data_IF_942628245081
#
_entry.id   IF_942628245081
#
_cell.length_a   1.000
_cell.length_b   1.000
_cell.length_c   1.000
_cell.angle_alpha   90.00
_cell.angle_beta   90.00
_cell.angle_gamma   90.00
#
_symmetry.space_group_name_H-M   'P 1'
#
loop_
_entity.id
_entity.type
_entity.pdbx_description
1 polymer ?
#
# COMPACT_ATOMS: atom_id res chain seq x y z
N UNK A 1 12.05 -8.91 -9.47
CA UNK A 1 10.62 -8.04 -8.55
C UNK A 1 9.98 -7.07 -9.52
N UNK A 2 10.72 -6.25 -9.94
CA UNK A 2 9.95 -4.83 -10.59
C UNK A 2 9.40 -5.76 -11.72
N UNK A 3 8.19 -4.45 -11.65
CA UNK A 3 7.02 -5.03 -12.60
C UNK A 3 7.24 -4.19 -14.32
N UNK A 4 6.58 -2.82 -14.17
CA UNK A 4 6.80 -2.26 -15.43
C UNK A 4 7.99 -0.69 -14.59
N UNK A 5 8.67 -0.19 -15.79
CA UNK A 5 9.27 1.30 -15.16
C UNK A 5 8.40 2.47 -15.71
N UNK A 6 7.48 2.90 -14.78
CA UNK A 6 6.91 4.13 -14.57
C UNK A 6 7.23 5.13 -15.61
N UNK A 7 6.23 5.46 -17.24
CA UNK A 7 7.08 6.51 -18.36
C UNK A 7 5.64 7.58 -18.44
N UNK A 8 4.59 6.74 -17.72
CA UNK A 8 3.35 7.63 -18.03
C UNK A 8 2.85 7.69 -16.62
N UNK A 9 2.57 8.86 -16.25
CA UNK A 9 1.31 9.46 -15.17
C UNK A 9 0.26 9.99 -15.46
N UNK A 10 -1.27 9.41 -15.11
CA UNK A 10 -2.33 10.20 -14.79
C UNK A 10 -2.65 11.00 -13.44
N UNK A 11 -3.40 11.96 -14.06
CA UNK A 11 -4.53 12.27 -13.03
C UNK A 11 -5.54 13.05 -13.18
N UNK A 12 -6.57 11.91 -12.98
CA UNK A 12 -8.32 13.04 -13.65
C UNK A 12 -9.16 12.93 -12.36
N UNK A 13 -9.63 14.25 -12.89
CA UNK A 13 -10.94 14.08 -11.61
C UNK A 13 -11.72 13.58 -12.66
N UNK A 14 -12.93 12.71 -11.59
CA UNK A 14 -14.45 12.10 -12.52
C UNK A 14 -15.06 13.43 -11.38
N UNK A 15 -16.39 13.61 -12.15
CA UNK A 15 -17.44 14.25 -11.85
C UNK A 15 -18.48 14.24 -12.83
N UNK A 16 -19.62 13.84 -12.55
CA UNK A 16 -20.91 13.04 -12.74
C UNK A 16 -20.63 12.61 -14.10
N UNK A 17 -19.92 11.42 -14.16
CA UNK A 17 -19.96 10.64 -14.86
C UNK A 17 -18.79 10.79 -16.16
N UNK A 18 -18.27 12.16 -15.50
CA UNK A 18 -17.03 12.95 -17.46
C UNK A 18 -15.89 12.88 -16.02
N UNK A 19 -14.45 12.90 -16.96
CA UNK A 19 -13.47 12.52 -16.54
C UNK A 19 -12.60 13.08 -17.44
N UNK A 20 -11.87 14.18 -16.50
CA UNK A 20 -11.01 14.80 -17.23
C UNK A 20 -9.40 14.88 -16.68
N UNK A 21 -8.79 14.31 -17.73
CA UNK A 21 -7.28 13.58 -17.45
C UNK A 21 -5.89 14.74 -17.81
N UNK A 22 -5.20 15.30 -16.66
CA UNK A 22 -3.75 15.30 -17.51
C UNK A 22 -2.87 14.32 -17.34
N UNK A 23 -2.11 14.00 -18.30
CA UNK A 23 -1.48 13.38 -18.85
C UNK A 23 0.23 13.03 -18.95
N UNK A 24 1.32 13.07 -18.28
CA UNK A 24 2.66 13.44 -18.16
C UNK A 24 2.88 12.39 -19.05
N UNK A 25 3.77 12.07 -19.77
CA UNK A 25 4.99 11.25 -20.20
C UNK A 25 6.15 11.38 -20.71
N UNK A 26 6.99 10.66 -20.00
CA UNK A 26 8.60 11.12 -19.89
C UNK A 26 9.30 10.24 -21.06
N UNK A 27 10.16 10.44 -22.11
CA UNK A 27 10.68 9.98 -23.06
C UNK A 27 12.12 9.87 -22.56
N UNK A 28 12.65 9.96 -21.32
CA UNK A 28 14.07 9.50 -21.06
C UNK A 28 13.96 9.54 -19.44
N UNK A 29 14.31 8.93 -18.57
CA UNK A 29 14.57 9.27 -16.85
C UNK A 29 16.36 8.69 -17.01
N UNK A 30 16.71 9.39 -16.17
CA UNK A 30 17.72 9.47 -15.55
C UNK A 30 17.73 8.20 -14.55
N UNK A 31 18.36 7.03 -14.73
CA UNK A 31 18.90 5.58 -13.93
C UNK A 31 19.04 5.79 -12.53
N UNK A 32 19.02 7.19 -11.89
CA UNK A 32 19.26 7.34 -10.18
C UNK A 32 17.77 7.75 -9.91
N UNK A 33 16.71 8.79 -11.07
CA UNK A 33 15.00 8.58 -10.81
C UNK A 33 14.04 7.60 -11.38
N UNK A 34 14.58 6.71 -12.05
CA UNK A 34 13.51 5.82 -12.37
C UNK A 34 12.54 5.21 -11.08
N UNK A 35 11.25 4.92 -11.64
CA UNK A 35 10.04 4.47 -11.01
C UNK A 35 9.48 3.64 -11.26
N UNK A 36 9.07 2.56 -10.46
CA UNK A 36 8.58 1.02 -11.21
C UNK A 36 7.39 0.71 -10.42
N UNK A 37 6.31 0.37 -11.17
CA UNK A 37 5.38 -1.29 -10.29
C UNK A 37 5.89 -1.58 -9.79
N UNK A 38 5.47 -2.25 -8.63
CA UNK A 38 5.82 -3.50 -7.95
C UNK A 38 4.50 -4.52 -7.25
N UNK A 39 4.49 -5.90 -7.44
CA UNK A 39 3.19 -6.32 -6.77
C UNK A 39 4.00 -7.11 -5.48
N UNK A 40 3.34 -6.48 -4.45
CA UNK A 40 3.75 -6.67 -2.88
C UNK A 40 4.17 -7.79 -2.84
N UNK A 41 3.06 -8.93 -2.87
CA UNK A 41 3.63 -10.46 -2.77
C UNK A 41 4.44 -10.83 -3.49
N UNK A 42 5.26 -10.04 -4.69
CA UNK A 42 6.48 -10.74 -5.07
C UNK A 42 7.81 -9.91 -4.56
N UNK A 43 7.23 -8.63 -4.34
CA UNK A 43 8.15 -8.11 -3.72
C UNK A 43 9.12 -7.93 -2.48
N UNK A 44 8.12 -8.17 -1.56
CA UNK A 44 7.88 -8.21 -0.14
C UNK A 44 8.77 -9.76 0.06
N UNK A 45 8.73 -11.14 -0.55
CA UNK A 45 9.41 -12.18 -1.03
C UNK A 45 10.52 -12.22 -1.57
N UNK A 46 11.23 -11.12 -2.23
CA UNK A 46 11.86 -11.06 -2.53
C UNK A 46 13.24 -10.17 -1.82
N UNK A 47 12.55 -9.54 -1.26
CA UNK A 47 13.01 -8.64 -0.06
C UNK A 47 13.65 -9.10 1.12
N UNK A 48 12.53 -9.99 1.67
CA UNK A 48 12.64 -11.00 2.72
C UNK A 48 14.15 -12.08 2.48
N UNK A 49 14.04 -12.47 1.18
CA UNK A 49 14.78 -13.65 0.67
C UNK A 49 16.45 -12.50 0.90
N UNK A 50 16.77 -11.40 0.19
CA UNK A 50 17.79 -10.38 -0.04
C UNK A 50 18.05 -10.01 1.21
N UNK A 51 17.46 -9.87 2.31
CA UNK A 51 17.67 -10.08 3.81
C UNK A 51 18.49 -10.98 4.56
N UNK A 52 17.65 -12.65 4.14
CA UNK A 52 18.21 -13.99 4.63
C UNK A 52 19.52 -13.99 3.89
N UNK A 53 19.72 -14.02 2.95
CA UNK A 53 21.57 -13.91 2.52
C UNK A 53 22.06 -12.51 2.87
N UNK A 54 22.15 -11.52 3.79
CA UNK A 54 22.41 -11.32 4.61
C UNK A 54 22.82 -11.63 5.98
N UNK A 55 22.24 -12.76 6.46
CA UNK A 55 22.33 -13.75 7.88
C UNK A 55 21.31 -12.95 8.75
N UNK A 56 20.33 -12.32 8.29
CA UNK A 56 18.79 -11.94 9.11
C UNK A 56 18.04 -13.82 9.04
N UNK A 57 17.17 -13.61 9.90
CA UNK A 57 16.30 -14.95 10.11
C UNK A 57 15.02 -14.49 10.08
N UNK A 58 14.37 -14.97 9.03
CA UNK A 58 13.34 -14.94 8.39
C UNK A 58 12.33 -15.95 9.59
N UNK A 59 11.54 -15.72 10.52
CA UNK A 59 10.72 -16.66 11.21
C UNK A 59 8.94 -16.11 10.75
N UNK A 60 8.23 -16.99 10.09
CA UNK A 60 7.23 -16.56 9.65
C UNK A 60 6.01 -17.50 10.14
N UNK A 61 4.84 -17.15 10.41
CA UNK A 61 3.70 -17.66 11.05
C UNK A 61 3.49 -17.58 12.61
N UNK A 62 4.59 -16.73 13.53
CA UNK A 62 4.52 -16.27 14.64
C UNK A 62 4.52 -15.21 15.12
N UNK A 63 3.30 -15.12 15.87
CA UNK A 63 2.58 -13.73 16.28
C UNK A 63 3.55 -13.62 17.77
N UNK A 64 4.49 -12.08 17.35
CA UNK A 64 4.46 -11.17 18.52
C UNK A 64 3.27 -10.44 19.35
N UNK A 65 3.46 -11.29 20.38
CA UNK A 65 2.25 -10.69 22.10
C UNK A 65 2.45 -9.85 22.32
N UNK A 66 3.67 -8.89 22.66
CA UNK A 66 3.93 -8.48 23.93
C UNK A 66 5.70 -7.86 23.42
N UNK A 67 5.74 -6.89 24.27
CA UNK A 67 6.93 -6.51 24.27
C UNK A 67 7.45 -6.68 25.63
N UNK A 68 8.42 -7.01 25.64
CA UNK A 68 9.10 -7.43 26.87
C UNK A 68 10.04 -6.32 27.64
N UNK A 69 9.86 -5.31 28.63
CA UNK A 69 9.93 -4.28 29.22
C UNK A 69 10.88 -5.12 30.69
N UNK A 70 11.75 -4.48 30.62
CA UNK A 70 12.55 -4.33 32.39
C UNK A 70 12.75 -3.42 32.84
N UNK A 71 12.29 -3.16 34.16
CA UNK A 71 12.83 -1.24 34.54
C UNK A 71 13.57 -1.94 35.99
N UNK A 72 14.76 -1.53 36.08
CA UNK A 72 15.66 -1.61 37.16
C UNK A 72 15.77 -1.12 38.11
N UNK A 73 14.73 -0.17 38.29
CA UNK A 73 14.07 0.72 39.70
C UNK A 73 12.76 1.31 39.38
N UNK A 74 12.24 1.71 40.45
CA UNK A 74 10.96 2.55 40.13
C UNK A 74 11.13 3.62 39.64
N UNK A 75 12.19 4.51 39.59
CA UNK A 75 12.93 5.27 39.18
C UNK A 75 13.61 5.40 37.52
N UNK A 76 14.26 4.30 37.03
CA UNK A 76 14.47 3.91 35.89
C UNK A 76 13.21 4.22 34.94
N UNK A 77 13.82 4.17 33.48
CA UNK A 77 12.87 4.28 32.41
C UNK A 77 12.99 3.05 31.84
N UNK A 78 11.69 2.47 32.06
CA UNK A 78 11.74 0.92 31.12
C UNK A 78 12.75 1.07 30.07
N UNK A 79 13.10 -0.28 29.61
CA UNK A 79 13.66 -0.52 28.55
C UNK A 79 13.24 -2.00 28.15
N UNK A 80 12.89 -2.24 26.54
CA UNK A 80 12.54 -2.97 25.62
C UNK A 80 13.73 -3.84 25.76
N UNK A 81 13.61 -5.32 25.88
CA UNK A 81 14.79 -6.01 25.94
C UNK A 81 14.59 -7.46 24.91
N UNK A 82 13.08 -7.36 24.47
CA UNK A 82 12.63 -8.99 23.38
C UNK A 82 11.22 -8.56 23.27
N UNK A 83 11.12 -9.54 22.80
CA UNK A 83 9.55 -9.78 22.43
C UNK A 83 9.16 -11.19 22.71
N UNK A 84 7.84 -11.43 23.12
CA UNK A 84 7.06 -12.90 23.64
C UNK A 84 6.30 -13.11 22.29
N UNK A 85 6.65 -14.33 21.72
CA UNK A 85 6.13 -14.72 20.99
C UNK A 85 5.06 -15.99 21.16
N UNK A 86 4.22 -16.17 20.95
CA UNK A 86 3.51 -17.30 21.77
C UNK A 86 3.60 -17.81 23.32
N UNK A 87 4.02 -18.71 23.71
CA UNK A 87 4.99 -19.15 24.72
C UNK A 87 6.15 -18.92 25.34
N UNK A 88 7.13 -19.08 24.00
CA UNK A 88 8.39 -18.27 23.99
C UNK A 88 8.93 -16.84 23.54
N UNK A 89 10.27 -16.62 24.25
CA UNK A 89 10.69 -15.26 24.74
C UNK A 89 11.99 -15.06 23.92
N UNK A 90 11.99 -13.93 23.24
CA UNK A 90 13.00 -14.01 22.77
C UNK A 90 13.71 -12.80 22.95
N UNK A 91 14.63 -12.41 23.07
CA UNK A 91 15.71 -11.10 23.84
C UNK A 91 16.72 -10.88 22.41
N UNK A 92 16.67 -9.69 22.42
CA UNK A 92 17.78 -8.71 21.81
C UNK A 92 17.93 -7.24 22.68
N UNK A 93 19.18 -6.84 21.74
CA UNK A 93 20.09 -5.56 22.18
C UNK A 93 19.03 -4.50 22.15
N UNK A 94 18.04 -4.67 20.48
CA UNK A 94 17.58 -3.75 19.91
C UNK A 94 15.94 -4.26 19.25
N UNK A 95 15.12 -3.97 19.54
CA UNK A 95 13.74 -4.22 19.02
C UNK A 95 13.02 -3.14 18.06
N UNK A 96 12.83 -3.37 16.58
CA UNK A 96 12.32 -2.68 16.04
C UNK A 96 11.18 -3.21 15.57
N UNK A 97 10.11 -2.34 15.64
CA UNK A 97 8.29 -2.40 15.63
C UNK A 97 7.92 -2.30 14.65
N UNK A 98 7.44 -2.67 13.32
CA UNK A 98 7.30 -2.55 11.94
C UNK A 98 5.65 -3.44 11.82
N UNK A 99 4.85 -2.80 12.59
CA UNK A 99 3.43 -3.55 12.71
C UNK A 99 2.42 -2.80 11.54
N UNK A 100 3.11 -1.96 11.12
CA UNK A 100 2.17 -0.92 10.27
C UNK A 100 1.03 -0.02 11.12
N UNK A 101 -0.15 0.48 10.32
CA UNK A 101 -1.10 1.46 11.02
C UNK A 101 -1.88 1.05 12.05
N UNK A 102 -2.03 -0.59 12.56
CA UNK A 102 -1.99 -1.28 13.67
C UNK A 102 -1.97 -0.28 15.19
N UNK A 103 -0.79 -0.57 14.46
CA UNK A 103 0.61 -0.32 16.44
C UNK A 103 -0.25 -0.80 17.73
N UNK A 104 -0.72 -2.52 17.68
CA UNK A 104 -1.08 -2.61 18.64
C UNK A 104 0.18 -3.37 20.22
N UNK A 105 1.62 -3.46 19.60
CA UNK A 105 2.34 -3.87 20.56
C UNK A 105 2.78 -2.51 21.14
N UNK A 106 3.17 -1.30 20.17
CA UNK A 106 3.58 0.17 20.70
C UNK A 106 2.20 0.69 21.64
N UNK A 107 0.73 0.43 21.70
CA UNK A 107 -0.29 0.48 22.25
C UNK A 107 -0.35 0.12 24.19
N UNK A 108 -0.02 -1.40 23.70
CA UNK A 108 0.22 -2.38 24.89
C UNK A 108 1.46 -1.90 25.77
N UNK A 109 2.47 -1.52 25.05
CA UNK A 109 3.53 -0.74 25.44
C UNK A 109 3.63 0.70 25.81
N UNK A 110 2.54 1.41 26.25
CA UNK A 110 2.32 2.79 25.87
C UNK A 110 3.64 3.52 25.56
N UNK A 111 3.85 3.51 24.37
CA UNK A 111 4.93 4.08 23.40
C UNK A 111 3.76 4.93 22.73
N UNK A 112 2.82 4.82 21.85
CA UNK A 112 1.69 5.21 21.40
C UNK A 112 0.83 5.47 21.93
N UNK A 113 -0.17 6.06 21.57
CA UNK A 113 -1.58 6.47 21.80
C UNK A 113 -2.37 5.86 20.36
N UNK A 114 -3.62 5.01 20.22
CA UNK A 114 -4.29 4.57 19.36
C UNK A 114 -4.37 5.53 18.07
N UNK A 115 -4.11 5.36 16.84
CA UNK A 115 -4.42 6.10 15.55
C UNK A 115 -5.48 6.28 15.23
N UNK A 116 -4.78 7.98 15.44
CA UNK A 116 -6.29 8.73 15.10
C UNK A 116 -6.81 8.60 13.61
N UNK A 117 -8.27 7.79 14.03
CA UNK A 117 -9.34 7.87 12.51
C UNK A 117 -9.33 8.61 11.12
N UNK A 118 -8.84 10.00 11.53
CA UNK A 118 -7.93 11.65 11.07
C UNK A 118 -7.47 11.06 9.93
N UNK A 119 -5.88 10.33 10.37
CA UNK A 119 -4.96 9.48 9.88
C UNK A 119 -4.81 8.59 8.86
N UNK A 120 -5.98 7.62 8.98
CA UNK A 120 -6.22 6.57 8.90
C UNK A 120 -6.75 6.62 7.40
N UNK A 121 -6.64 5.81 6.33
CA UNK A 121 -7.19 5.53 5.03
C UNK A 121 -7.33 3.68 5.03
N UNK A 122 -8.56 3.21 4.45
CA UNK A 122 -8.88 2.34 3.73
C UNK A 122 -8.55 1.83 2.28
N UNK A 123 -7.47 1.10 2.05
CA UNK A 123 -7.81 0.75 0.45
C UNK A 123 -8.38 -0.53 0.03
N UNK A 124 -9.23 -0.82 -1.12
CA UNK A 124 -9.45 -1.78 -1.84
C UNK A 124 -8.83 -1.45 -2.80
N UNK A 125 -8.67 -3.34 -3.85
CA UNK A 125 -7.43 -3.52 -5.07
C UNK A 125 -7.79 -5.08 -5.33
N UNK A 126 -8.45 -4.60 -6.89
CA UNK A 126 -8.37 -6.00 -7.53
C UNK A 126 -7.27 -5.68 -8.96
N UNK A 127 -6.76 -7.26 -9.00
CA UNK A 127 -5.39 -7.72 -10.21
C UNK A 127 -6.22 -8.42 -10.75
N UNK A 128 -6.29 -7.73 -12.51
CA UNK A 128 -6.66 -8.26 -13.54
C UNK A 128 -5.49 -8.81 -14.26
N UNK A 129 -5.60 -10.38 -14.71
CA UNK A 129 -4.74 -10.99 -15.75
C UNK A 129 -4.98 -10.29 -17.09
N UNK A 130 -4.04 -9.81 -17.93
CA UNK A 130 -4.09 -9.35 -19.22
C UNK A 130 -2.79 -9.94 -20.17
N UNK A 131 -3.17 -9.72 -21.48
CA UNK A 131 -1.96 -9.93 -21.91
C UNK A 131 -1.25 -9.17 -22.24
N UNK A 132 0.22 -9.08 -22.40
CA UNK A 132 1.22 -8.06 -22.70
C UNK A 132 0.94 -6.45 -23.10
N UNK A 133 0.23 -7.12 -24.60
CA UNK A 133 0.04 -6.97 -25.70
C UNK A 133 -0.77 -5.42 -25.50
N UNK A 134 -2.27 -6.18 -24.98
CA UNK A 134 -3.50 -5.70 -24.27
C UNK A 134 -3.50 -4.78 -23.69
N UNK A 135 -2.45 -4.82 -22.86
CA UNK A 135 -2.11 -3.87 -21.79
C UNK A 135 -1.39 -2.73 -22.23
N UNK A 136 -0.84 -2.60 -23.18
CA UNK A 136 0.32 -1.63 -24.02
C UNK A 136 -0.92 -0.56 -24.86
N UNK A 137 -1.59 -1.25 -25.80
CA UNK A 137 -2.53 -1.43 -26.56
C UNK A 137 -3.67 -0.34 -25.90
N UNK A 138 -3.97 -0.85 -24.32
CA UNK A 138 -5.12 -0.17 -23.83
C UNK A 138 -4.78 1.08 -23.30
N UNK A 139 -3.67 1.19 -22.61
CA UNK A 139 -2.94 2.20 -21.57
C UNK A 139 -2.05 3.07 -23.05
N UNK A 140 -1.85 2.67 -24.00
CA UNK A 140 -0.83 3.63 -25.21
C UNK A 140 -0.21 3.38 -24.39
N UNK A 141 0.95 2.28 -24.32
CA UNK A 141 2.32 2.67 -23.39
C UNK A 141 3.52 1.56 -24.73
N UNK A 142 4.42 2.34 -24.58
CA UNK A 142 5.35 1.50 -25.01
C UNK A 142 5.86 0.23 -24.69
N UNK A 143 6.35 -0.64 -25.51
CA UNK A 143 6.57 -1.93 -25.31
C UNK A 143 7.74 -1.86 -23.85
N UNK A 144 7.05 -2.65 -22.69
CA UNK A 144 7.76 -2.82 -20.97
C UNK A 144 7.38 -1.70 -20.51
N UNK A 145 7.08 -0.58 -20.54
CA UNK A 145 6.57 0.68 -20.05
C UNK A 145 5.81 0.40 -19.20
N UNK A 146 5.17 1.20 -18.26
CA UNK A 146 4.17 1.39 -17.05
C UNK A 146 3.90 2.72 -16.91
N UNK A 147 2.56 2.61 -16.47
CA UNK A 147 1.78 3.80 -16.25
C UNK A 147 1.18 3.50 -14.73
N UNK A 148 1.04 4.89 -13.77
CA UNK A 148 0.95 4.97 -12.67
C UNK A 148 -0.27 5.78 -13.11
N UNK A 149 -1.96 5.81 -13.10
CA UNK A 149 -2.91 6.78 -12.50
C UNK A 149 -3.81 6.83 -11.54
N UNK A 150 -3.96 8.03 -11.14
CA UNK A 150 -4.77 8.80 -9.84
C UNK A 150 -5.73 8.99 -10.43
N UNK A 151 -6.86 8.69 -9.93
CA UNK A 151 -8.55 9.88 -9.89
C UNK A 151 -8.98 10.37 -8.86
N UNK A 152 -9.55 11.71 -9.10
CA UNK A 152 -10.25 12.26 -7.70
C UNK A 152 -11.87 12.85 -8.36
N UNK A 153 -12.35 12.56 -7.21
CA UNK A 153 -13.62 13.29 -7.36
C UNK A 153 -14.73 12.50 -7.14
N UNK A 154 -16.27 12.17 -7.59
CA UNK A 154 -17.25 11.87 -6.67
C UNK A 154 -17.45 10.59 -6.83
N UNK A 155 -16.01 9.75 -6.96
CA UNK A 155 -15.88 8.71 -6.40
C UNK A 155 -15.98 8.01 -5.10
N UNK A 156 -15.56 8.86 -4.54
CA UNK A 156 -15.72 8.71 -2.82
C UNK A 156 -17.12 9.11 -1.76
N UNK A 157 -17.76 9.59 -2.46
CA UNK A 157 -19.20 9.51 -2.11
C UNK A 157 -19.02 10.89 -0.70
N UNK A 158 -17.85 11.90 -1.65
CA UNK A 158 -17.38 12.85 -0.71
C UNK A 158 -16.38 12.69 0.41
N UNK A 159 -15.81 11.38 0.57
CA UNK A 159 -14.68 11.31 1.37
C UNK A 159 -13.58 11.67 0.74
N UNK A 160 -12.21 11.75 2.11
CA UNK A 160 -10.94 12.32 1.01
C UNK A 160 -10.87 10.70 0.43
N UNK A 161 -9.86 10.92 -0.99
CA UNK A 161 -9.23 9.63 -1.22
C UNK A 161 -9.67 9.81 -3.28
N UNK A 162 -9.54 8.28 -3.31
CA UNK A 162 -9.59 8.17 -4.70
C UNK A 162 -9.39 6.91 -5.36
N UNK A 163 -9.34 6.67 -6.50
CA UNK A 163 -8.89 5.64 -7.48
C UNK A 163 -7.57 5.84 -8.18
N UNK A 164 -7.30 4.55 -8.53
CA UNK A 164 -5.63 3.94 -8.56
C UNK A 164 -5.75 3.23 -9.76
N UNK A 165 -4.76 2.91 -10.74
CA UNK A 165 -4.27 2.05 -12.11
C UNK A 165 -3.29 1.90 -12.01
N UNK A 166 -2.63 0.48 -11.87
CA UNK A 166 -1.23 0.44 -11.95
C UNK A 166 -0.76 -0.71 -12.93
N UNK A 167 0.03 -0.28 -13.67
CA UNK A 167 -0.08 -1.49 -14.84
C UNK A 167 1.38 -2.17 -14.54
N UNK A 168 0.83 -3.34 -14.42
CA UNK A 168 2.20 -4.42 -13.94
C UNK A 168 2.81 -5.25 -15.57
N UNK A 169 3.30 -6.34 -15.37
CA UNK A 169 3.93 -6.85 -16.44
C UNK A 169 2.66 -7.64 -17.35
N UNK A 170 1.72 -8.45 -16.61
CA UNK A 170 1.02 -9.34 -17.15
C UNK A 170 -0.74 -9.08 -16.77
N UNK A 171 -0.86 -8.07 -16.07
CA UNK A 171 -1.80 -7.50 -15.20
C UNK A 171 -1.98 -6.36 -15.07
N UNK A 172 -3.29 -5.75 -14.82
CA UNK A 172 -3.33 -4.51 -14.11
C UNK A 172 -3.93 -4.70 -12.56
N UNK A 173 -3.80 -3.76 -11.90
CA UNK A 173 -4.57 -3.45 -10.85
C UNK A 173 -5.07 -2.19 -10.62
N UNK A 174 -6.46 -2.28 -10.39
CA UNK A 174 -7.07 -1.52 -9.87
C UNK A 174 -7.40 -1.36 -8.54
N UNK A 175 -7.75 -0.07 -7.70
CA UNK A 175 -8.02 0.02 -6.50
C UNK A 175 -8.75 1.58 -6.20
N UNK A 176 -9.23 1.72 -5.25
CA UNK A 176 -9.69 2.35 -4.54
C UNK A 176 -9.15 3.13 -2.91
N UNK A 177 -9.11 4.06 -2.59
CA UNK A 177 -8.36 4.74 -0.87
C UNK A 177 -9.52 5.35 -0.72
N UNK A 178 -9.78 5.16 0.83
CA UNK A 178 -11.19 6.52 1.08
C UNK A 178 -10.03 6.95 2.53
N UNK A 179 -10.11 8.03 2.97
CA UNK A 179 -9.87 8.24 4.42
C UNK A 179 -11.30 7.56 5.04
N UNK A 180 -10.64 7.28 6.59
CA UNK A 180 -11.61 6.80 7.69
C UNK A 180 -12.12 7.69 8.60
N UNK A 181 -11.65 9.16 8.36
CA UNK A 181 -12.59 9.87 8.39
C UNK A 181 -13.69 10.00 7.88
N UNK A 182 -14.82 10.37 8.94
CA UNK A 182 -15.89 10.48 8.24
C UNK A 182 -17.19 9.10 7.67
N UNK A 183 -16.42 7.81 7.60
CA UNK A 183 -16.52 6.83 6.87
C UNK A 183 -17.97 6.24 7.44
N UNK A 184 -18.62 6.36 8.37
CA UNK A 184 -19.35 5.98 8.71
C UNK A 184 -20.54 7.27 8.73
N UNK A 185 -20.37 8.14 7.78
CA UNK A 185 -21.30 8.94 7.29
C UNK A 185 -21.94 8.84 5.98
N UNK A 186 -20.98 7.76 4.88
CA UNK A 186 -22.02 7.44 4.07
C UNK A 186 -22.57 6.09 3.84
N UNK A 187 -23.34 6.02 3.31
CA UNK A 187 -23.97 4.75 3.32
C UNK A 187 -23.44 3.55 2.17
N UNK A 188 -22.37 4.52 1.37
CA UNK A 188 -21.62 3.44 0.81
C UNK A 188 -20.72 2.75 0.80
N UNK A 189 -20.44 1.27 0.77
CA UNK A 189 -19.12 0.41 1.16
C UNK A 189 -17.99 0.81 0.28
N UNK A 190 -16.80 0.67 0.39
CA UNK A 190 -15.67 1.20 0.00
C UNK A 190 -15.66 -0.14 -1.17
N UNK A 191 -16.36 -1.15 -0.95
CA UNK A 191 -15.92 -2.26 -2.07
C UNK A 191 -17.14 -1.55 -3.46
N UNK A 192 -18.51 -1.04 -2.88
CA UNK A 192 -19.44 -0.20 -3.96
C UNK A 192 -18.41 0.56 -4.87
N UNK A 193 -17.65 1.50 -3.77
CA UNK A 193 -17.16 2.92 -4.82
C UNK A 193 -15.94 2.04 -5.53
N UNK A 194 -15.15 1.25 -5.63
CA UNK A 194 -14.21 0.18 -6.07
C UNK A 194 -15.38 -0.01 -7.54
N UNK A 195 -16.34 -0.40 -7.52
CA UNK A 195 -17.25 -1.04 -8.49
C UNK A 195 -17.52 0.03 -9.41
N UNK A 196 -18.16 1.07 -8.98
CA UNK A 196 -18.35 2.77 -9.36
C UNK A 196 -17.00 3.31 -10.23
N UNK A 197 -15.71 3.00 -9.47
CA UNK A 197 -14.78 3.31 -10.42
C UNK A 197 -14.74 2.58 -11.56
N UNK A 198 -14.75 1.22 -11.65
CA UNK A 198 -14.11 -0.10 -12.72
C UNK A 198 -15.45 0.54 -13.88
N UNK A 199 -16.43 0.95 -13.50
CA UNK A 199 -17.86 1.29 -14.32
C UNK A 199 -17.65 2.71 -14.73
N UNK A 200 -16.70 3.06 -14.86
CA UNK A 200 -16.48 4.67 -14.84
C UNK A 200 -15.96 4.18 -16.75
N UNK A 201 -15.94 4.93 -18.06
CA UNK A 201 -16.30 4.43 -19.09
C UNK A 201 -14.39 4.67 -19.16
N UNK A 202 -14.09 5.55 -19.03
CA UNK A 202 -12.47 5.52 -19.32
C UNK A 202 -11.88 4.45 -18.48
N UNK A 203 -12.13 3.60 -17.59
CA UNK A 203 -11.92 2.57 -17.04
C UNK A 203 -11.86 1.48 -17.20
N UNK A 204 -13.36 1.28 -17.86
CA UNK A 204 -14.16 0.13 -18.45
C UNK A 204 -13.16 -0.38 -19.37
N UNK A 205 -12.58 0.41 -19.96
CA UNK A 205 -11.99 -0.01 -21.23
C UNK A 205 -10.75 -0.65 -21.10
#
# INVERSE_FOLDING_TARGET
>A
PLERQVMKERISIAENGHMTTVEYVQSEVPQNEESYVVLRSKFDKWLAQEAEKQGALLICNVQVTELLVHQSSVNAKPQVIGVRCDDDEVYADLVIVAEGANTLLLEQAGLCAAPDPHALAVGVKETYKLAKSALEDRCGLMPDKGMAWLTLGDLTAGLMGGGFVYTNKYSVSVGHVVSLDKIGSVETTVEDMLLKFQAYPAVAQ
#
